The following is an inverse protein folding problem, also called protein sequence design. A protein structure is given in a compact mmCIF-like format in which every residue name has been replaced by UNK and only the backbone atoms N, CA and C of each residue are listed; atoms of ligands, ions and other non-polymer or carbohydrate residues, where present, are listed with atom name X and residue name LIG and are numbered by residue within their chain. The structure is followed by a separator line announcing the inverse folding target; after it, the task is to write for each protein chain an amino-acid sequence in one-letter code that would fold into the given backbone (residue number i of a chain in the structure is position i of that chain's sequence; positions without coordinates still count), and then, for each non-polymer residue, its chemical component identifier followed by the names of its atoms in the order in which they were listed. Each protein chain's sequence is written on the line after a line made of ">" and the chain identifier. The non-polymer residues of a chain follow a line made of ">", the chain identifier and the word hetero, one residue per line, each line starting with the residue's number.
data_IF_930262088474
#
_entry.id   IF_930262088474
#
_cell.length_a   1.000
_cell.length_b   1.000
_cell.length_c   1.000
_cell.angle_alpha   90.00
_cell.angle_beta   90.00
_cell.angle_gamma   90.00
#
_symmetry.space_group_name_H-M   'P 1'
#
loop_
_entity.id
_entity.type
_entity.pdbx_description
1 polymer ?
#
# COMPACT_ATOMS: atom_id res chain seq x y z
N UNK A 1 8.92 9.88 4.74
CA UNK A 1 8.51 8.54 3.98
C UNK A 1 7.58 7.89 4.67
N UNK A 2 6.12 8.01 4.27
CA UNK A 2 5.17 6.85 4.89
C UNK A 2 5.23 5.62 4.83
N UNK A 3 5.30 5.07 5.99
CA UNK A 3 5.41 3.15 5.76
C UNK A 3 4.27 2.88 6.43
N UNK A 4 4.40 0.75 6.04
CA UNK A 4 2.01 0.63 6.34
C UNK A 4 2.76 0.30 7.87
N UNK A 5 2.64 1.04 8.62
CA UNK A 5 2.46 0.61 10.20
C UNK A 5 1.25 -0.16 10.81
N UNK A 6 1.71 -0.89 11.85
CA UNK A 6 0.83 -1.57 12.75
C UNK A 6 -0.82 -0.76 12.69
N UNK A 7 -0.77 0.47 13.57
CA UNK A 7 -1.80 1.60 13.06
C UNK A 7 -2.70 1.49 12.13
N UNK A 8 -2.04 1.96 10.85
CA UNK A 8 -3.23 1.62 9.65
C UNK A 8 -3.33 0.38 9.17
N UNK A 9 -2.63 -0.59 9.82
CA UNK A 9 -2.97 -1.64 9.22
C UNK A 9 -4.16 -2.62 10.10
N UNK A 10 -3.85 -1.66 11.54
CA UNK A 10 -5.17 -2.01 12.57
C UNK A 10 -6.08 -1.32 12.01
N UNK A 11 -6.28 0.29 11.49
CA UNK A 11 -7.36 0.67 10.77
C UNK A 11 -8.75 -0.47 9.94
N UNK A 12 -7.60 -0.65 8.71
CA UNK A 12 -7.98 -1.68 7.88
C UNK A 12 -8.84 -2.45 8.03
N UNK A 13 -7.88 -3.68 8.98
CA UNK A 13 -8.49 -5.17 9.29
C UNK A 13 -9.43 -4.93 10.33
N UNK A 14 -9.83 -3.70 11.12
CA UNK A 14 -11.26 -3.51 12.19
C UNK A 14 -12.31 -2.91 10.84
N UNK A 15 -12.00 -2.31 9.90
CA UNK A 15 -13.19 -2.19 8.49
C UNK A 15 -13.65 -2.70 8.34
N UNK A 16 -12.84 -4.16 7.74
CA UNK A 16 -12.98 -5.23 7.43
C UNK A 16 -13.85 -6.27 7.93
N UNK A 17 -13.28 -6.43 9.21
CA UNK A 17 -14.62 -6.80 10.27
C UNK A 17 -15.56 -6.22 10.45
N UNK A 18 -15.85 -5.31 10.34
CA UNK A 18 -17.16 -4.49 10.86
C UNK A 18 -17.50 -4.40 9.77
N UNK A 19 -17.14 -5.05 8.34
CA UNK A 19 -17.71 -4.39 7.28
C UNK A 19 -18.37 -6.08 6.61
N UNK A 20 -17.39 -7.41 7.66
CA UNK A 20 -17.63 -8.95 7.28
C UNK A 20 -17.05 -8.77 6.19
N UNK A 21 -15.62 -8.64 5.11
CA UNK A 21 -15.00 -7.93 4.25
C UNK A 21 -14.24 -9.58 4.95
N UNK A 22 -14.02 -10.87 3.97
CA UNK A 22 -13.31 -11.86 4.61
C UNK A 22 -11.69 -11.12 3.77
N UNK A 23 -10.70 -11.27 5.29
CA UNK A 23 -9.57 -11.49 4.87
C UNK A 23 -9.01 -12.33 4.03
N UNK A 24 -8.34 -11.61 2.77
CA UNK A 24 -7.72 -12.45 1.66
C UNK A 24 -6.74 -11.48 1.03
N UNK A 25 -5.58 -11.96 0.38
CA UNK A 25 -4.80 -11.39 -0.27
C UNK A 25 -5.53 -10.33 -1.34
N UNK A 26 -6.44 -10.58 -2.22
CA UNK A 26 -7.38 -9.67 -2.57
C UNK A 26 -8.15 -8.51 -2.39
N UNK A 27 -8.96 -8.87 -1.05
CA UNK A 27 -8.81 -7.45 -0.12
C UNK A 27 -8.10 -6.38 0.70
N UNK A 28 -7.05 -7.27 0.85
CA UNK A 28 -5.38 -6.76 1.45
C UNK A 28 -5.17 -5.75 0.33
N UNK A 29 -5.15 -5.78 -0.77
CA UNK A 29 -4.19 -5.20 -1.81
C UNK A 29 -5.28 -4.01 -2.25
N UNK A 30 -6.77 -4.54 -2.37
CA UNK A 30 -7.76 -3.62 -2.92
C UNK A 30 -7.63 -2.32 -1.13
N UNK A 31 -7.96 -2.84 -0.26
CA UNK A 31 -8.01 -2.11 0.58
C UNK A 31 -6.20 -0.68 1.03
N UNK A 32 -5.29 -1.20 0.81
CA UNK A 32 -3.91 -1.27 0.77
C UNK A 32 -3.39 -0.24 -0.78
N UNK A 33 -4.60 0.27 -1.56
CA UNK A 33 -3.71 0.60 -2.94
C UNK A 33 -2.99 1.94 -2.59
N UNK A 34 -2.64 2.15 -1.68
CA UNK A 34 -1.65 3.06 -1.43
C UNK A 34 0.08 2.92 -1.69
N UNK A 35 -0.34 1.78 -1.19
CA UNK A 35 1.44 0.38 -0.87
C UNK A 35 1.54 -0.34 -2.28
N UNK A 36 3.00 -0.44 -1.99
CA UNK A 36 3.31 -1.99 -3.18
C UNK A 36 3.41 -2.71 -2.45
N UNK A 37 2.11 -3.77 -2.81
CA UNK A 37 2.47 -5.10 -2.12
C UNK A 37 2.72 -6.17 -3.24
N UNK A 38 3.19 -6.78 -2.61
CA UNK A 38 3.88 -7.98 -4.09
C UNK A 38 2.45 -9.10 -4.01
N UNK A 39 2.80 -9.82 -4.92
CA UNK A 39 1.72 -10.86 -5.09
C UNK A 39 2.31 -12.04 -4.42
N UNK A 40 3.17 -11.99 -3.46
CA UNK A 40 4.06 -12.83 -2.46
C UNK A 40 3.43 -12.36 -1.11
N UNK A 41 3.53 -10.89 -0.90
CA UNK A 41 3.33 -10.46 0.21
C UNK A 41 2.29 -10.20 0.62
N UNK A 42 1.38 -9.94 -0.08
CA UNK A 42 -1.07 -9.78 0.09
C UNK A 42 -1.23 -11.13 0.75
N UNK A 43 -0.67 -12.18 0.32
CA UNK A 43 -1.15 -13.63 0.73
C UNK A 43 -0.83 -14.07 2.06
N UNK A 44 0.69 -13.56 2.30
CA UNK A 44 1.33 -14.06 3.27
C UNK A 44 1.06 -13.30 4.74
N UNK A 45 0.57 -11.61 4.37
CA UNK A 45 -0.16 -11.07 5.33
C UNK A 45 -1.06 -11.14 6.12
N UNK A 46 -2.00 -11.85 4.84
CA UNK A 46 -2.80 -12.35 5.04
C UNK A 46 -3.57 -13.50 5.64
N UNK A 47 -2.55 -14.66 5.49
CA UNK A 47 -2.48 -15.59 6.54
C UNK A 47 -1.95 -15.33 7.64
N UNK A 48 -0.82 -14.72 7.81
CA UNK A 48 -0.45 -14.29 9.79
C UNK A 48 -2.03 -13.44 10.13
N UNK A 49 -2.30 -12.62 9.15
CA UNK A 49 -3.70 -12.24 10.05
C UNK A 49 -4.71 -12.75 10.46
N UNK A 50 -5.15 -13.88 10.07
CA UNK A 50 -6.34 -15.00 9.95
C UNK A 50 -5.25 -15.78 11.51
N UNK A 51 -4.55 -16.03 11.45
CA UNK A 51 -4.04 -16.98 12.81
C UNK A 51 -3.95 -16.11 14.01
N UNK A 52 -4.11 -14.92 14.02
CA UNK A 52 -4.31 -13.79 15.53
C UNK A 52 -5.89 -14.06 15.68
N UNK A 53 -6.73 -14.70 14.99
CA UNK A 53 -8.02 -14.73 15.43
C UNK A 53 -8.78 -13.62 15.67
N UNK A 54 -8.19 -12.54 15.07
CA UNK A 54 -9.14 -11.18 15.39
C UNK A 54 -10.75 -11.49 14.95
N UNK A 55 -11.56 -10.62 15.69
CA UNK A 55 -12.80 -10.48 15.45
C UNK A 55 -13.51 -8.89 15.73
N UNK A 56 -14.79 -9.29 15.48
CA UNK A 56 -15.52 -7.68 15.01
C UNK A 56 -15.83 -6.92 16.15
N UNK A 57 -15.83 -8.04 17.58
CA UNK A 57 -15.86 -7.31 18.96
C UNK A 57 -14.54 -6.62 19.50
N UNK A 58 -13.54 -6.82 18.62
CA UNK A 58 -12.38 -6.15 19.12
C UNK A 58 -12.21 -4.99 18.70
N UNK A 59 -11.82 -3.91 19.53
CA UNK A 59 -11.30 -2.80 19.10
C UNK A 59 -10.31 -2.27 17.99
N UNK A 60 -9.94 -1.34 17.53
CA UNK A 60 -9.09 -1.33 16.73
C UNK A 60 -8.00 -1.28 17.26
N UNK A 61 -7.38 -0.48 18.49
CA UNK A 61 -6.51 -0.53 19.53
C UNK A 61 -5.88 -2.04 19.88
N UNK A 62 -6.93 -3.04 19.93
CA UNK A 62 -6.63 -4.24 20.51
C UNK A 62 -6.10 -5.41 19.10
N UNK A 63 -6.71 -4.78 17.85
CA UNK A 63 -6.01 -5.47 16.68
C UNK A 63 -4.87 -5.08 16.75
N UNK A 64 -4.81 -3.39 16.74
CA UNK A 64 -2.85 -2.71 16.15
C UNK A 64 -1.79 -4.03 17.86
N UNK A 65 -2.55 -4.30 18.94
CA UNK A 65 -1.54 -4.21 19.49
C UNK A 65 -1.21 -6.07 19.36
N UNK A 66 -2.19 -6.91 18.43
CA UNK A 66 -2.04 -7.93 18.11
C UNK A 66 -1.00 -8.10 17.21
N UNK A 67 -1.15 -7.00 16.23
CA UNK A 67 -0.41 -6.97 14.90
C UNK A 67 1.12 -6.55 15.76
N UNK A 68 1.46 -5.63 16.56
CA UNK A 68 2.55 -5.57 17.25
C UNK A 68 3.23 -6.23 17.52
N UNK A 69 2.14 -7.06 18.51
CA UNK A 69 3.29 -8.73 19.36
C UNK A 69 3.48 -9.61 18.22
N UNK A 70 3.06 -9.57 16.81
CA UNK A 70 3.64 -10.79 15.84
C UNK A 70 4.69 -10.29 15.16
N UNK A 71 5.75 -10.73 15.50
CA UNK A 71 6.85 -9.94 14.98
C UNK A 71 7.47 -10.85 13.06
N UNK A 72 6.47 -11.64 12.88
CA UNK A 72 6.20 -12.17 11.17
C UNK A 72 5.32 -10.88 10.35
N UNK A 73 4.38 -10.62 11.26
CA UNK A 73 3.59 -9.38 10.52
C UNK A 73 4.42 -8.51 10.25
N UNK A 74 5.16 -7.75 11.86
CA UNK A 74 6.13 -6.64 11.41
C UNK A 74 6.98 -6.87 10.26
N UNK A 75 7.63 -7.68 10.22
CA UNK A 75 8.69 -8.44 9.24
C UNK A 75 8.19 -7.93 7.76
N UNK A 76 6.74 -8.37 7.61
CA UNK A 76 5.76 -8.71 6.31
C UNK A 76 5.90 -6.97 6.40
N UNK A 77 5.14 -6.21 7.15
CA UNK A 77 5.23 -4.94 6.89
C UNK A 77 6.63 -3.86 6.48
N UNK A 78 7.41 -4.05 6.86
CA UNK A 78 8.84 -3.41 6.77
C UNK A 78 9.26 -4.13 5.49
N UNK A 79 8.88 -5.17 4.84
CA UNK A 79 8.74 -4.74 3.16
C UNK A 79 7.65 -4.26 2.22
N UNK A 80 7.30 -4.10 2.69
CA UNK A 80 6.01 -3.21 2.18
C UNK A 80 6.40 -1.57 2.00
N UNK A 81 6.80 -0.97 0.58
CA UNK A 81 6.92 -0.06 0.11
C UNK A 81 6.00 0.74 -0.48
N UNK A 82 6.05 1.96 -0.12
CA UNK A 82 4.95 2.85 -0.32
C UNK A 82 4.94 3.30 -1.87
N UNK A 83 3.71 3.17 -2.35
CA UNK A 83 3.54 3.14 -3.60
C UNK A 83 3.93 4.89 -4.10
N UNK A 84 5.23 4.87 -4.06
CA UNK A 84 5.91 6.23 -5.12
C UNK A 84 5.37 6.40 -6.09
N UNK A 85 4.03 6.45 -6.73
CA UNK A 85 3.73 6.84 -8.03
C UNK A 85 4.40 8.54 -8.07
N UNK A 86 5.46 8.18 -8.24
CA UNK A 86 6.20 9.81 -8.44
C UNK A 86 4.90 9.62 -9.99
N UNK A 87 3.81 10.91 -9.94
CA UNK A 87 3.01 11.46 -11.33
C UNK A 87 4.43 12.41 -11.42
N UNK A 88 5.37 12.21 -12.26
CA UNK A 88 5.64 13.40 -13.51
C UNK A 88 5.18 13.52 -14.02
N UNK A 89 4.03 14.76 -13.97
CA UNK A 89 3.90 15.87 -14.34
C UNK A 89 4.94 16.63 -14.99
N UNK A 90 5.31 15.96 -16.40
CA UNK A 90 6.18 16.22 -17.05
C UNK A 90 5.02 17.41 -17.68
N UNK A 91 5.03 18.47 -17.49
CA UNK A 91 4.21 19.32 -18.04
C UNK A 91 5.20 19.89 -18.87
N UNK A 92 5.25 18.99 -20.36
CA UNK A 92 6.19 19.40 -21.52
C UNK A 92 5.19 20.75 -21.78
N UNK A 93 6.07 21.89 -21.42
CA UNK A 93 5.33 23.26 -21.96
C UNK A 93 6.69 23.77 -23.45
N UNK A 94 6.61 22.46 -24.17
CA UNK A 94 6.93 22.88 -25.59
C UNK A 94 6.14 23.27 -26.58
N UNK A 95 6.07 24.74 -26.47
CA UNK A 95 5.13 24.98 -27.79
C UNK A 95 6.47 25.25 -28.75
N UNK A 96 5.97 24.01 -29.80
CA UNK A 96 6.87 24.29 -30.77
C UNK A 96 7.27 25.12 -31.93
N UNK A 97 9.02 25.28 -31.87
CA UNK A 97 9.25 26.05 -33.00
C UNK A 97 10.38 25.20 -33.17
N UNK A 98 9.65 23.97 -34.74
CA UNK A 98 10.75 23.83 -35.35
C UNK A 98 10.97 25.14 -36.94
N UNK A 99 11.84 25.80 -36.87
CA UNK A 99 11.93 26.76 -37.93
C UNK A 99 13.12 26.43 -38.46
N UNK A 100 12.80 25.09 -39.61
CA UNK A 100 13.86 24.90 -40.29
C UNK A 100 14.53 26.12 -40.99
N UNK A 101 16.14 26.39 -40.51
CA UNK A 101 16.68 27.47 -40.95
C UNK A 101 18.07 26.47 -41.91
N UNK A 102 17.75 26.44 -42.63
CA UNK A 102 18.62 26.36 -44.06
C UNK A 102 19.06 27.61 -44.88
N UNK A 103 19.77 28.44 -44.50
CA UNK A 103 21.10 29.54 -44.66
C UNK A 103 22.18 29.70 -44.26
N UNK A 104 23.34 28.83 -44.93
CA UNK A 104 24.51 29.16 -45.45
C UNK A 104 24.59 29.40 -46.71
N UNK A 105 24.70 30.34 -46.89
CA UNK A 105 25.02 31.05 -47.98
C UNK A 105 26.53 31.06 -48.36
N UNK A 106 27.16 30.60 -48.95
CA UNK A 106 28.72 30.74 -49.30
C UNK A 106 29.21 30.71 -50.52
#
# INVERSE_FOLDING_TARGET
>A
MEFLSSVILSGVVYDMLKHQVSITATSIKEKLKGWVIDEVVAPALAEEIKKLSLNDEMSEKAIERKLLDSGEIQQILSSIKPNNTTVIMQNHSGTGDNVGGNKITG
#
